data_IF_488670400767
#
_entry.id   IF_488670400767
#
_cell.length_a   1.000
_cell.length_b   1.000
_cell.length_c   1.000
_cell.angle_alpha   90.00
_cell.angle_beta   90.00
_cell.angle_gamma   90.00
#
_symmetry.space_group_name_H-M   'P 1'
#
loop_
_entity.id
_entity.type
_entity.pdbx_description
1 polymer ?
#
# COMPACT_ATOMS: atom_id res chain seq x y z
N UNK A 1 15.76 -13.72 5.74
CA UNK A 1 14.90 -12.29 5.43
C UNK A 1 13.78 -11.83 4.65
N UNK A 2 13.13 -11.18 4.69
CA UNK A 2 12.13 -10.70 3.59
C UNK A 2 12.59 -9.24 3.41
N UNK A 3 13.07 -8.86 1.97
CA UNK A 3 12.65 -7.02 2.00
C UNK A 3 11.78 -7.15 1.52
N UNK A 4 11.17 -5.58 2.04
CA UNK A 4 9.79 -4.84 2.06
C UNK A 4 10.05 -3.54 1.22
N UNK A 5 9.87 -3.52 0.11
CA UNK A 5 10.05 -1.88 -0.50
C UNK A 5 8.24 -1.67 -0.54
N UNK A 6 7.81 -0.59 0.24
CA UNK A 6 7.04 -0.07 0.04
C UNK A 6 6.87 1.42 0.01
N UNK A 7 5.92 2.50 -0.85
CA UNK A 7 5.69 3.82 -1.27
C UNK A 7 4.53 4.11 -0.60
N UNK A 8 3.40 4.05 -0.96
CA UNK A 8 2.09 4.49 -1.25
C UNK A 8 1.08 2.89 -0.66
N UNK A 9 -0.35 3.94 -0.54
CA UNK A 9 -1.07 2.78 -0.26
C UNK A 9 -2.19 3.11 -1.35
N UNK A 10 -2.59 2.37 -2.35
CA UNK A 10 -4.04 2.20 -3.53
C UNK A 10 -5.08 1.79 -2.56
N UNK A 11 -6.17 3.04 -2.61
CA UNK A 11 -7.21 2.46 -2.39
C UNK A 11 -8.09 2.49 -3.92
N UNK A 12 -8.72 1.01 -3.86
CA UNK A 12 -9.37 0.53 -4.81
C UNK A 12 -11.75 0.66 -5.07
N UNK A 13 -11.52 1.12 -5.55
CA UNK A 13 -13.14 0.92 -6.15
C UNK A 13 -13.61 -0.33 -7.46
N UNK A 14 -14.56 -0.84 -6.56
CA UNK A 14 -14.99 -2.00 -7.83
C UNK A 14 -15.77 -1.00 -9.22
N UNK A 15 -15.55 -1.13 -10.01
CA UNK A 15 -16.01 -0.23 -11.40
C UNK A 15 -17.33 -0.57 -11.65
N UNK A 16 -18.32 0.14 -11.28
CA UNK A 16 -19.63 0.09 -11.97
C UNK A 16 -19.67 -0.31 -13.41
N UNK A 17 -20.80 -1.31 -14.12
CA UNK A 17 -20.57 -2.09 -15.55
C UNK A 17 -19.72 -2.42 -15.70
N UNK A 18 -18.83 -3.24 -15.18
CA UNK A 18 -17.34 -3.60 -15.99
C UNK A 18 -17.26 -5.10 -15.58
N UNK A 19 -16.66 -5.79 -16.50
CA UNK A 19 -16.26 -7.40 -16.65
C UNK A 19 -15.93 -7.72 -15.35
N UNK A 20 -15.47 -9.02 -15.10
CA UNK A 20 -15.14 -9.82 -13.76
C UNK A 20 -13.58 -9.19 -13.34
N UNK A 21 -13.24 -8.36 -12.88
CA UNK A 21 -11.89 -7.68 -12.43
C UNK A 21 -11.14 -6.16 -12.52
N UNK A 22 -11.99 -5.28 -13.40
CA UNK A 22 -12.30 -4.01 -13.03
C UNK A 22 -12.11 -3.46 -12.10
N UNK A 23 -11.26 -1.96 -11.84
CA UNK A 23 -11.32 -1.54 -10.47
C UNK A 23 -10.88 0.05 -10.62
N UNK A 24 -11.59 0.88 -9.98
CA UNK A 24 -11.07 2.08 -10.31
C UNK A 24 -10.26 2.32 -8.92
N UNK A 25 -9.13 3.19 -8.98
CA UNK A 25 -8.00 3.93 -7.81
C UNK A 25 -9.08 5.40 -7.40
N UNK A 26 -8.75 5.28 -6.09
CA UNK A 26 -9.85 6.64 -5.61
C UNK A 26 -8.80 6.96 -4.54
N UNK A 27 -8.50 8.86 -5.44
CA UNK A 27 -7.97 9.43 -4.42
C UNK A 27 -8.52 10.28 -3.64
N UNK A 28 -7.78 10.07 -2.37
CA UNK A 28 -8.46 10.86 -0.88
C UNK A 28 -8.45 12.26 -1.07
N UNK A 29 -9.37 13.21 -0.39
CA UNK A 29 -9.46 14.95 -0.85
C UNK A 29 -8.71 14.66 0.73
N UNK A 30 -7.52 15.95 0.62
CA UNK A 30 -6.81 16.12 1.39
C UNK A 30 -5.55 15.67 1.84
N UNK A 31 -5.38 14.33 1.29
CA UNK A 31 -3.86 13.95 1.82
C UNK A 31 -2.69 14.61 0.83
N UNK A 32 -1.78 14.43 1.49
CA UNK A 32 -0.22 14.84 0.99
C UNK A 32 -0.23 13.58 -0.41
N UNK A 33 0.52 14.66 -1.56
CA UNK A 33 0.50 13.28 -2.26
C UNK A 33 2.21 13.67 -2.89
N UNK A 34 3.05 13.05 -3.51
CA UNK A 34 4.75 13.77 -4.14
C UNK A 34 3.97 14.30 -5.24
N UNK A 35 4.92 14.50 -6.19
CA UNK A 35 5.10 15.09 -7.48
C UNK A 35 4.90 13.77 -8.24
N UNK A 36 4.98 12.64 -7.92
CA UNK A 36 4.23 11.50 -8.46
C UNK A 36 2.96 10.98 -8.56
N UNK A 37 2.50 11.86 -7.80
CA UNK A 37 1.14 12.01 -7.65
C UNK A 37 0.22 10.40 -6.33
N UNK A 38 1.40 10.12 -5.65
CA UNK A 38 1.60 9.06 -4.87
C UNK A 38 1.09 9.36 -3.81
N UNK A 39 0.47 8.75 -2.83
CA UNK A 39 -0.68 9.51 -1.42
C UNK A 39 0.38 9.34 -0.41
N UNK A 40 1.19 10.05 0.21
CA UNK A 40 2.26 9.67 1.50
C UNK A 40 0.48 9.20 2.39
N UNK A 41 1.09 7.96 2.88
CA UNK A 41 0.36 7.26 4.03
C UNK A 41 1.28 6.40 4.55
N UNK A 42 2.00 6.90 5.53
CA UNK A 42 2.90 6.15 6.40
C UNK A 42 2.48 4.91 7.67
N UNK A 43 1.29 5.18 8.02
CA UNK A 43 0.48 4.52 8.24
C UNK A 43 0.32 2.59 7.97
N UNK A 44 0.56 2.75 6.42
CA UNK A 44 0.63 1.49 5.71
C UNK A 44 1.43 0.66 5.64
N UNK A 45 2.53 1.16 6.17
CA UNK A 45 3.94 0.30 6.02
C UNK A 45 3.68 -0.10 7.18
N UNK A 46 3.30 0.39 8.33
CA UNK A 46 3.30 -0.23 9.67
C UNK A 46 2.28 -1.11 10.14
N UNK A 47 1.26 -1.34 8.69
CA UNK A 47 -0.19 -1.97 9.16
C UNK A 47 0.52 -3.42 8.15
N UNK A 48 1.23 -3.20 7.31
CA UNK A 48 1.62 -4.32 6.30
C UNK A 48 2.63 -5.17 7.20
N UNK A 49 3.89 -4.45 7.78
CA UNK A 49 5.09 -5.19 8.37
C UNK A 49 4.26 -5.69 9.74
N UNK A 50 3.44 -5.34 10.69
CA UNK A 50 2.68 -5.93 11.48
C UNK A 50 2.23 -7.31 11.11
N UNK A 51 1.35 -6.82 9.64
CA UNK A 51 0.65 -7.97 8.55
C UNK A 51 1.54 -9.22 8.70
N UNK A 52 2.63 -9.05 8.19
CA UNK A 52 3.76 -10.03 7.62
C UNK A 52 4.29 -10.60 8.63
N UNK A 53 4.69 -10.36 9.78
CA UNK A 53 4.52 -10.18 10.90
C UNK A 53 3.85 -11.47 11.60
N UNK A 54 2.63 -10.95 12.31
CA UNK A 54 1.84 -11.96 12.49
C UNK A 54 1.15 -13.24 11.68
N UNK A 55 1.25 -12.57 10.26
CA UNK A 55 0.12 -13.86 9.89
C UNK A 55 1.31 -15.23 9.09
N UNK A 56 2.33 -14.71 8.62
CA UNK A 56 3.34 -15.11 8.34
C UNK A 56 4.66 -15.60 9.37
N UNK A 57 4.73 -14.95 10.32
CA UNK A 57 6.09 -15.10 11.14
C UNK A 57 7.33 -14.92 10.47
N UNK A 58 7.42 -13.96 9.73
CA UNK A 58 8.76 -13.99 9.25
C UNK A 58 9.81 -13.52 10.11
N UNK A 59 11.38 -14.14 10.33
CA UNK A 59 11.48 -13.84 11.55
C UNK A 59 12.94 -12.29 11.23
N UNK A 60 12.74 -11.97 9.99
CA UNK A 60 13.78 -11.30 9.44
C UNK A 60 12.92 -10.41 9.02
N UNK A 61 12.11 -8.96 8.97
CA UNK A 61 11.93 -8.02 7.98
C UNK A 61 12.70 -6.79 7.65
N UNK A 62 12.80 -6.57 6.56
CA UNK A 62 13.97 -5.35 6.28
C UNK A 62 13.30 -4.34 5.25
N UNK A 63 12.95 -3.25 5.58
CA UNK A 63 12.39 -2.16 4.55
C UNK A 63 13.94 -2.09 3.77
N UNK A 64 13.63 -2.47 2.71
CA UNK A 64 14.62 -2.25 1.44
C UNK A 64 14.45 -1.43 0.46
N UNK A 65 13.55 -0.80 0.59
CA UNK A 65 12.98 0.94 -0.18
C UNK A 65 12.24 1.26 0.22
N UNK A 66 11.86 2.71 0.53
CA UNK A 66 11.04 3.87 1.05
C UNK A 66 11.43 4.88 0.27
N UNK A 67 10.97 5.62 -0.26
CA UNK A 67 11.04 7.09 -0.77
C UNK A 67 9.93 7.98 -0.96
#
# INVERSE_FOLDING_TARGET
FLGVNYYYRMIIHQSSGSKFGSYETVHPEGSEYTEMGWEVYPKGLYDLLTRFHKEYQIPVLLVTENG
#
